data_IF_957370398227
#
_entry.id   IF_957370398227
#
_cell.length_a   1.000
_cell.length_b   1.000
_cell.length_c   1.000
_cell.angle_alpha   90.00
_cell.angle_beta   90.00
_cell.angle_gamma   90.00
#
_symmetry.space_group_name_H-M   'P 1'
#
loop_
_entity.id
_entity.type
_entity.pdbx_description
1 polymer ?
#
# COMPACT_ATOMS: atom_id res chain seq x y z
N UNK A 1 47.53 52.30 -12.02
CA UNK A 1 46.38 50.86 -11.93
C UNK A 1 45.60 50.87 -13.08
N UNK A 2 46.58 49.60 -14.48
CA UNK A 2 46.33 49.62 -15.84
C UNK A 2 44.93 49.17 -15.81
N UNK A 3 43.97 49.98 -16.11
CA UNK A 3 42.08 49.43 -16.46
C UNK A 3 42.37 48.87 -17.51
N UNK A 4 43.63 48.12 -18.38
CA UNK A 4 42.88 47.03 -18.85
C UNK A 4 43.71 46.15 -18.92
N UNK A 5 44.05 45.49 -17.85
CA UNK A 5 44.79 44.31 -16.83
C UNK A 5 43.23 43.52 -16.46
N UNK A 6 42.29 44.89 -15.82
CA UNK A 6 41.34 44.30 -15.50
C UNK A 6 40.19 44.02 -16.37
N UNK A 7 39.95 44.38 -17.68
CA UNK A 7 39.06 44.19 -18.66
C UNK A 7 39.66 42.73 -19.52
N UNK A 8 41.23 42.34 -19.24
CA UNK A 8 41.48 41.17 -20.16
C UNK A 8 40.54 39.77 -18.50
N UNK A 9 41.16 39.67 -17.04
CA UNK A 9 40.79 39.43 -16.32
C UNK A 9 39.22 39.16 -16.30
N UNK A 10 38.34 40.20 -16.53
CA UNK A 10 36.88 40.08 -16.49
C UNK A 10 36.47 39.31 -17.71
N UNK A 11 36.96 39.61 -18.91
CA UNK A 11 36.43 38.74 -19.77
C UNK A 11 36.80 37.02 -19.65
N UNK A 12 37.52 36.87 -19.15
CA UNK A 12 38.02 35.35 -18.81
C UNK A 12 37.36 34.83 -17.75
N UNK A 13 36.81 35.49 -17.03
CA UNK A 13 36.19 35.19 -15.89
C UNK A 13 34.52 34.76 -16.31
N UNK A 14 34.00 35.75 -17.36
CA UNK A 14 32.51 35.62 -18.02
C UNK A 14 32.32 34.46 -18.96
N UNK A 15 33.94 34.20 -19.71
CA UNK A 15 34.11 32.66 -20.54
C UNK A 15 34.01 32.07 -19.92
N UNK A 16 34.52 31.73 -18.78
CA UNK A 16 35.01 30.14 -18.08
C UNK A 16 33.34 30.04 -17.28
N UNK A 17 32.80 31.04 -16.80
CA UNK A 17 31.19 30.86 -16.52
C UNK A 17 30.22 30.61 -17.48
N UNK A 18 30.29 30.91 -18.85
CA UNK A 18 29.51 30.75 -19.95
C UNK A 18 29.55 28.93 -20.03
N UNK A 19 30.72 28.82 -20.13
CA UNK A 19 31.93 27.75 -20.72
C UNK A 19 30.99 26.66 -19.83
N UNK A 20 31.45 27.00 -18.55
CA UNK A 20 30.69 25.59 -17.17
C UNK A 20 29.28 25.24 -17.36
N UNK A 21 28.26 26.60 -17.78
CA UNK A 21 27.10 26.52 -18.62
C UNK A 21 26.56 26.11 -19.22
N UNK A 22 27.38 26.03 -20.36
CA UNK A 22 27.18 25.11 -21.32
C UNK A 22 27.47 23.80 -21.29
N UNK A 23 28.84 23.42 -20.46
CA UNK A 23 28.72 22.03 -20.29
C UNK A 23 28.19 21.61 -19.38
N UNK A 24 27.19 22.22 -18.37
CA UNK A 24 26.30 21.41 -17.51
C UNK A 24 25.24 21.24 -18.36
N UNK A 25 24.85 22.51 -19.01
CA UNK A 25 23.76 22.43 -20.24
C UNK A 25 23.56 20.67 -20.73
N UNK A 26 24.50 20.68 -21.42
CA UNK A 26 25.23 19.28 -22.54
C UNK A 26 24.44 18.10 -21.47
N UNK A 27 25.70 17.88 -20.45
CA UNK A 27 25.33 17.28 -19.40
C UNK A 27 23.91 16.80 -19.33
N UNK A 28 23.22 17.83 -18.43
CA UNK A 28 21.93 17.49 -18.49
C UNK A 28 21.09 17.13 -19.96
N UNK A 29 21.29 17.47 -20.91
CA UNK A 29 20.43 17.13 -22.08
C UNK A 29 20.94 15.63 -22.22
N UNK A 30 22.48 15.06 -22.38
CA UNK A 30 22.69 13.94 -22.73
C UNK A 30 21.88 12.86 -21.68
N UNK A 31 22.03 13.48 -20.74
CA UNK A 31 21.38 12.58 -19.09
C UNK A 31 20.14 12.52 -19.39
N UNK A 32 19.29 13.39 -20.30
CA UNK A 32 17.86 13.48 -20.87
C UNK A 32 17.40 12.71 -22.03
N UNK A 33 18.57 12.36 -22.59
CA UNK A 33 18.36 11.92 -24.32
C UNK A 33 18.99 10.26 -23.99
N UNK A 34 19.61 10.24 -22.82
CA UNK A 34 19.89 8.68 -22.81
C UNK A 34 18.55 8.25 -21.94
N UNK A 35 17.73 7.28 -22.90
CA UNK A 35 16.72 6.10 -21.92
C UNK A 35 17.68 5.42 -21.58
N UNK A 36 18.01 4.93 -20.58
CA UNK A 36 18.70 4.11 -19.76
C UNK A 36 17.43 2.95 -20.39
N UNK A 37 17.46 2.49 -21.33
CA UNK A 37 17.48 1.35 -22.32
C UNK A 37 17.76 0.07 -20.84
N UNK A 38 17.98 0.01 -20.47
CA UNK A 38 18.31 -1.26 -19.58
C UNK A 38 17.66 -2.43 -20.43
N UNK A 39 18.82 -3.02 -21.38
CA UNK A 39 18.70 -4.13 -21.65
C UNK A 39 18.61 -5.36 -21.70
N UNK A 40 17.49 -5.42 -20.98
CA UNK A 40 17.81 -6.76 -20.44
C UNK A 40 17.63 -7.93 -21.00
N UNK A 41 18.68 -8.37 -21.33
CA UNK A 41 19.32 -9.60 -21.28
C UNK A 41 18.15 -10.39 -21.48
N UNK A 42 17.60 -11.21 -22.30
CA UNK A 42 16.57 -12.46 -22.46
C UNK A 42 16.83 -13.28 -21.80
N UNK A 43 17.08 -13.68 -20.29
CA UNK A 43 17.63 -14.29 -19.40
C UNK A 43 16.26 -15.55 -19.68
N UNK A 44 16.77 -16.60 -20.71
CA UNK A 44 15.89 -17.92 -20.80
C UNK A 44 14.94 -18.61 -19.82
N UNK A 45 15.45 -18.75 -18.82
CA UNK A 45 14.56 -18.92 -17.66
C UNK A 45 13.66 -18.62 -17.02
N UNK A 46 12.22 -18.58 -17.45
CA UNK A 46 11.23 -17.97 -16.66
C UNK A 46 11.19 -18.16 -15.33
N UNK A 47 11.15 -17.48 -14.44
CA UNK A 47 10.99 -17.77 -12.87
C UNK A 47 9.82 -18.59 -12.66
N UNK A 48 9.65 -19.35 -11.51
CA UNK A 48 8.50 -20.07 -11.07
C UNK A 48 7.66 -19.47 -10.83
N UNK A 49 7.76 -18.16 -10.41
CA UNK A 49 6.88 -16.79 -10.21
C UNK A 49 6.43 -16.32 -11.32
N UNK A 50 7.15 -16.02 -12.33
CA UNK A 50 6.50 -15.44 -13.83
C UNK A 50 5.20 -16.30 -14.12
N UNK A 51 5.83 -18.28 -14.16
CA UNK A 51 4.97 -18.79 -14.91
C UNK A 51 3.33 -18.86 -13.68
N UNK A 52 3.91 -18.49 -12.64
CA UNK A 52 2.14 -19.26 -11.74
C UNK A 52 1.50 -16.51 -12.06
N UNK A 53 2.11 -16.24 -12.31
CA UNK A 53 1.50 -14.52 -12.89
C UNK A 53 1.65 -14.51 -14.12
N UNK A 54 1.82 -15.48 -15.41
CA UNK A 54 1.10 -15.40 -16.34
C UNK A 54 0.16 -16.82 -16.34
N UNK A 55 -0.17 -17.40 -15.61
CA UNK A 55 -1.24 -18.31 -15.67
C UNK A 55 -2.72 -17.20 -14.89
N UNK A 56 -1.76 -16.60 -14.11
CA UNK A 56 -3.16 -15.54 -13.19
C UNK A 56 -3.48 -14.97 -14.08
N UNK A 57 -2.64 -14.32 -14.63
CA UNK A 57 -2.95 -13.08 -15.97
C UNK A 57 -3.85 -13.21 -17.03
N UNK A 58 -4.00 -15.00 -17.41
CA UNK A 58 -4.70 -15.43 -18.68
C UNK A 58 -6.15 -15.59 -17.73
N UNK A 59 -6.29 -15.81 -16.13
CA UNK A 59 -7.22 -15.63 -16.04
C UNK A 59 -8.02 -14.33 -15.63
N UNK A 60 -7.43 -13.35 -16.72
CA UNK A 60 -8.02 -11.88 -16.32
C UNK A 60 -7.74 -11.49 -14.77
N UNK A 61 -7.37 -11.98 -13.65
CA UNK A 61 -7.22 -11.56 -12.44
C UNK A 61 -6.61 -10.37 -12.48
N UNK A 62 -6.83 -9.55 -11.96
CA UNK A 62 -6.78 -7.70 -11.02
C UNK A 62 -5.39 -8.12 -9.81
N UNK A 63 -4.06 -8.82 -10.04
CA UNK A 63 -3.31 -9.00 -9.35
C UNK A 63 -2.84 -7.22 -8.65
N UNK A 64 -2.75 -7.29 -7.40
CA UNK A 64 -2.36 -5.84 -6.69
C UNK A 64 -1.12 -6.50 -5.63
N UNK A 65 0.14 -5.92 -5.95
CA UNK A 65 1.18 -6.35 -5.03
C UNK A 65 1.12 -5.48 -4.02
N UNK A 66 0.76 -6.42 -2.81
CA UNK A 66 0.54 -5.11 -1.29
C UNK A 66 1.72 -6.19 -0.59
N UNK A 67 2.49 -6.97 -1.19
CA UNK A 67 3.75 -7.41 0.26
C UNK A 67 4.33 -6.78 0.53
N UNK A 68 4.60 -5.98 1.68
CA UNK A 68 5.37 -5.04 2.30
C UNK A 68 7.05 -5.19 2.19
N UNK A 69 7.63 -6.17 2.53
CA UNK A 69 8.76 -6.42 1.53
C UNK A 69 9.20 -6.60 0.50
N UNK A 70 8.31 -7.09 -0.81
CA UNK A 70 8.19 -7.32 -1.89
C UNK A 70 8.45 -5.14 -2.64
N UNK A 71 7.15 -4.92 -1.50
CA UNK A 71 6.87 -3.06 -2.41
C UNK A 71 8.25 -2.44 -1.80
N UNK A 72 8.77 -2.59 -0.19
CA UNK A 72 10.13 -2.02 -0.30
C UNK A 72 11.11 -2.23 -0.71
N UNK A 73 11.63 -3.88 -1.19
CA UNK A 73 13.13 -4.37 -1.96
C UNK A 73 12.75 -3.72 -3.46
N UNK A 74 11.69 -3.89 -4.29
CA UNK A 74 11.42 -3.44 -5.14
C UNK A 74 11.56 -1.77 -5.72
N UNK A 75 10.66 -1.18 -5.11
CA UNK A 75 10.41 0.29 -5.18
C UNK A 75 11.37 1.24 -4.12
N UNK A 76 11.41 1.16 -2.89
CA UNK A 76 12.44 1.88 -2.21
C UNK A 76 13.80 1.41 -2.33
N UNK A 77 14.10 -0.39 -2.12
CA UNK A 77 15.69 0.23 -2.24
C UNK A 77 16.13 -0.62 -3.64
N UNK A 78 15.05 -0.53 -4.61
CA UNK A 78 15.71 -0.46 -5.72
C UNK A 78 16.53 -2.02 -6.22
N UNK A 79 15.94 -3.25 -5.70
CA UNK A 79 16.93 -4.52 -5.37
C UNK A 79 16.58 -4.82 -6.49
N UNK A 80 17.18 -6.09 -7.04
CA UNK A 80 16.99 -6.99 -7.91
C UNK A 80 16.30 -8.77 -7.58
N UNK A 81 15.32 -8.42 -8.70
CA UNK A 81 13.99 -9.36 -8.30
C UNK A 81 14.54 -11.02 -8.05
N UNK A 82 16.12 -11.08 -8.72
CA UNK A 82 16.70 -12.37 -8.54
C UNK A 82 17.08 -13.05 -7.17
N UNK A 83 16.60 -12.14 -6.46
CA UNK A 83 16.72 -12.24 -4.69
C UNK A 83 15.31 -12.73 -4.05
N UNK A 84 14.79 -12.32 -4.63
CA UNK A 84 13.06 -13.20 -4.21
C UNK A 84 12.59 -14.28 -4.19
N UNK A 85 13.55 -14.92 -4.37
CA UNK A 85 13.08 -16.79 -4.37
C UNK A 85 13.45 -17.33 -3.07
N UNK A 86 11.94 -18.26 -3.23
CA UNK A 86 12.00 -19.18 -1.84
C UNK A 86 11.31 -18.32 -0.83
N UNK A 87 10.31 -17.19 -0.68
CA UNK A 87 9.70 -16.31 0.00
C UNK A 87 8.27 -16.27 -0.49
N UNK A 88 7.34 -16.46 0.46
CA UNK A 88 5.81 -16.40 0.32
C UNK A 88 5.49 -14.69 0.06
N UNK A 89 5.21 -14.55 -1.42
CA UNK A 89 4.75 -13.09 -1.77
C UNK A 89 3.13 -12.95 -1.80
N UNK A 90 2.60 -12.16 -1.31
CA UNK A 90 1.04 -11.74 -1.38
C UNK A 90 0.80 -10.64 -2.12
N UNK A 91 -0.27 -10.90 -2.74
CA UNK A 91 -1.07 -10.29 -3.57
C UNK A 91 -2.11 -9.80 -3.08
N UNK A 92 -3.14 -8.97 -3.68
CA UNK A 92 -4.53 -8.61 -3.40
C UNK A 92 -5.11 -9.07 -4.46
N UNK A 93 -6.24 -9.62 -4.05
CA UNK A 93 -7.33 -9.75 -5.64
C UNK A 93 -8.69 -10.02 -5.21
N UNK A 94 -9.62 -8.92 -6.14
CA UNK A 94 -11.03 -9.19 -5.20
C UNK A 94 -11.78 -10.23 -5.50
N UNK A 95 -12.57 -10.17 -4.02
CA UNK A 95 -13.55 -11.31 -4.16
C UNK A 95 -14.24 -11.96 -5.35
N UNK A 96 -14.94 -10.45 -6.37
CA UNK A 96 -15.59 -10.65 -7.67
C UNK A 96 -14.57 -12.04 -8.21
N UNK A 97 -13.10 -11.94 -8.50
CA UNK A 97 -12.61 -12.84 -9.05
C UNK A 97 -11.49 -14.05 -8.79
N UNK A 98 -12.28 -14.41 -7.42
CA UNK A 98 -12.29 -15.77 -7.36
C UNK A 98 -12.99 -16.71 -8.06
N UNK A 99 -13.75 -16.44 -8.76
CA UNK A 99 -14.69 -17.44 -9.81
C UNK A 99 -13.63 -17.72 -10.99
N UNK A 100 -12.76 -16.85 -10.92
CA UNK A 100 -12.08 -16.72 -12.29
C UNK A 100 -10.23 -17.89 -11.94
N UNK A 101 -10.02 -18.70 -10.32
CA UNK A 101 -9.36 -19.33 -10.05
C UNK A 101 -10.03 -20.48 -10.18
N UNK A 102 -10.93 -20.98 -10.64
CA UNK A 102 -11.37 -22.28 -10.64
C UNK A 102 -10.70 -23.14 -11.81
N UNK A 103 -9.96 -22.53 -12.95
CA UNK A 103 -9.24 -23.57 -13.71
C UNK A 103 -7.91 -23.83 -13.09
N UNK A 104 -7.66 -22.80 -12.51
CA UNK A 104 -6.14 -23.67 -11.41
C UNK A 104 -6.08 -24.19 -10.89
N UNK A 105 -7.27 -24.32 -10.32
CA UNK A 105 -7.66 -25.74 -9.19
C UNK A 105 -7.52 -26.97 -9.41
N UNK A 106 -7.06 -27.30 -11.13
CA UNK A 106 -7.55 -27.92 -12.02
C UNK A 106 -5.83 -28.54 -12.49
N UNK A 107 -5.01 -27.78 -12.35
CA UNK A 107 -3.76 -28.06 -13.13
C UNK A 107 -2.99 -28.76 -12.42
N UNK A 108 -2.31 -29.80 -12.49
CA UNK A 108 -1.84 -31.24 -12.13
C UNK A 108 -0.32 -30.48 -11.64
N UNK A 109 0.08 -29.69 -11.99
CA UNK A 109 1.40 -29.11 -11.73
C UNK A 109 1.92 -27.79 -10.46
N UNK A 110 0.67 -27.18 -10.26
CA UNK A 110 0.41 -26.64 -9.04
C UNK A 110 -0.78 -27.43 -7.75
N UNK A 111 -0.11 -27.18 -6.34
CA UNK A 111 -1.15 -27.30 -5.63
C UNK A 111 -1.20 -25.77 -5.10
N UNK A 112 -2.76 -26.21 -4.53
CA UNK A 112 -3.52 -24.71 -4.71
C UNK A 112 -4.50 -25.50 -3.07
N UNK A 113 -4.15 -24.49 -2.20
CA UNK A 113 -5.05 -24.69 -0.71
C UNK A 113 -5.49 -23.88 -0.35
N UNK A 114 -6.72 -23.53 0.58
CA UNK A 114 -8.01 -22.32 0.59
C UNK A 114 -8.05 -22.70 1.95
N UNK A 115 -8.00 -21.31 2.48
CA UNK A 115 -8.40 -21.02 3.79
C UNK A 115 -9.84 -20.46 3.88
N UNK A 116 -11.15 -20.79 3.98
CA UNK A 116 -12.53 -20.13 4.30
C UNK A 116 -12.54 -19.15 2.69
N UNK A 117 -12.41 -19.56 1.85
CA UNK A 117 -12.45 -18.40 0.78
C UNK A 117 -11.62 -16.95 0.59
N UNK A 118 -11.00 -16.89 1.63
CA UNK A 118 -10.34 -15.54 2.01
C UNK A 118 -8.93 -15.61 1.81
N UNK A 119 -8.45 -16.85 1.88
CA UNK A 119 -6.84 -16.57 1.65
C UNK A 119 -6.73 -17.83 0.97
N UNK A 120 -5.38 -17.68 -0.36
CA UNK A 120 -5.14 -19.26 -1.51
C UNK A 120 -3.70 -18.71 -1.79
N UNK A 121 -3.34 -20.27 -1.40
CA UNK A 121 -2.04 -20.14 -1.54
C UNK A 121 -1.64 -21.68 -2.79
N UNK A 122 -1.05 -20.76 -3.39
CA UNK A 122 -0.74 -21.82 -5.08
C UNK A 122 0.89 -21.77 -5.03
N UNK A 123 0.98 -22.83 -5.16
CA UNK A 123 2.44 -23.35 -4.87
C UNK A 123 3.22 -24.28 -6.51
N UNK A 124 3.79 -23.57 -6.57
CA UNK A 124 5.13 -24.19 -7.76
C UNK A 124 6.13 -24.30 -7.22
N UNK A 125 6.67 -25.79 -7.54
CA UNK A 125 8.11 -25.68 -7.52
C UNK A 125 9.01 -24.78 -6.18
N UNK A 126 8.30 -25.14 -5.26
CA UNK A 126 8.54 -24.55 -4.01
C UNK A 126 9.04 -23.43 -3.64
N UNK A 127 7.73 -22.67 -4.94
CA UNK A 127 7.47 -21.20 -4.56
C UNK A 127 6.20 -20.78 -4.46
N UNK A 128 5.64 -20.15 -2.90
CA UNK A 128 4.39 -20.20 -2.46
C UNK A 128 4.06 -18.95 -2.88
N UNK A 129 2.85 -18.44 -4.05
CA UNK A 129 2.31 -17.38 -3.50
C UNK A 129 0.71 -16.86 -2.89
N UNK A 130 0.69 -15.91 -2.41
CA UNK A 130 -0.47 -15.85 -1.25
C UNK A 130 -1.32 -14.79 -2.15
N UNK A 131 -2.36 -15.21 -2.29
CA UNK A 131 -3.67 -14.35 -2.48
C UNK A 131 -4.40 -14.17 -1.27
N UNK A 132 -4.47 -13.17 -0.95
CA UNK A 132 -5.31 -12.12 -0.20
C UNK A 132 -6.82 -12.13 -0.83
N UNK A 133 -7.70 -11.73 -0.52
CA UNK A 133 -9.14 -11.57 -0.74
C UNK A 133 -9.46 -10.43 -0.11
N UNK A 134 -9.85 -9.38 -1.22
CA UNK A 134 -9.93 -7.68 -0.80
C UNK A 134 -11.84 -8.14 -0.64
N UNK A 135 -12.18 -7.51 0.34
CA UNK A 135 -13.59 -7.69 0.11
C UNK A 135 -14.05 -6.19 0.14
N UNK A 136 -14.15 -6.00 -0.62
CA UNK A 136 -15.20 -4.10 -0.70
C UNK A 136 -16.49 -4.16 0.27
N UNK A 137 -16.16 -3.12 1.49
CA UNK A 137 -16.46 -2.18 2.32
C UNK A 137 -16.95 -1.09 1.82
N UNK A 138 -18.12 -0.01 2.13
CA UNK A 138 -18.34 1.19 2.03
C UNK A 138 -17.24 1.98 1.84
N UNK A 139 -16.06 2.01 2.61
CA UNK A 139 -15.22 2.82 2.62
C UNK A 139 -14.01 2.32 2.49
N UNK A 140 -13.39 0.86 2.51
CA UNK A 140 -12.03 0.38 2.44
C UNK A 140 -12.61 -1.31 2.08
N UNK A 141 -11.13 -1.54 1.86
CA UNK A 141 -11.25 -2.79 1.83
C UNK A 141 -10.65 -3.89 3.14
N UNK A 142 -11.47 -4.71 3.33
CA UNK A 142 -11.08 -5.86 4.36
C UNK A 142 -10.57 -7.29 4.17
N UNK A 143 -9.44 -7.02 4.25
CA UNK A 143 -8.79 -8.32 4.32
C UNK A 143 -9.20 -9.23 5.68
N UNK A 144 -9.69 -10.21 5.85
CA UNK A 144 -9.86 -11.47 6.83
C UNK A 144 -8.79 -12.20 7.12
N UNK A 145 -8.78 -12.55 8.35
CA UNK A 145 -7.53 -13.72 9.04
C UNK A 145 -7.59 -14.83 8.26
N UNK A 146 -6.26 -15.21 7.94
CA UNK A 146 -6.08 -16.51 7.60
C UNK A 146 -6.64 -17.70 8.96
N UNK A 147 -6.88 -18.47 8.34
CA UNK A 147 -7.70 -19.36 9.47
C UNK A 147 -6.80 -20.59 9.02
N UNK A 148 -6.36 -20.97 8.30
CA UNK A 148 -5.63 -22.07 8.24
C UNK A 148 -4.14 -21.91 8.63
N UNK A 149 -3.87 -23.50 9.64
CA UNK A 149 -2.23 -23.58 10.43
C UNK A 149 -1.25 -23.06 9.28
N UNK A 150 -0.35 -22.43 9.44
CA UNK A 150 0.47 -22.46 8.16
C UNK A 150 1.81 -23.02 8.53
N UNK A 151 3.06 -23.83 8.45
CA UNK A 151 4.40 -23.74 8.43
C UNK A 151 4.82 -23.26 10.09
N UNK A 152 5.52 -23.13 11.10
CA UNK A 152 6.32 -22.23 11.59
C UNK A 152 7.22 -21.12 11.01
N UNK A 153 7.79 -21.71 9.74
CA UNK A 153 8.64 -20.40 9.58
C UNK A 153 8.14 -19.64 8.00
N UNK A 154 7.02 -19.47 7.42
CA UNK A 154 6.17 -18.74 6.81
C UNK A 154 5.23 -17.66 7.76
N UNK A 155 5.84 -16.69 7.57
CA UNK A 155 5.40 -15.57 8.52
C UNK A 155 4.09 -14.91 6.78
N UNK A 156 2.97 -14.42 7.53
CA UNK A 156 2.57 -13.50 6.40
C UNK A 156 2.30 -11.95 6.86
N UNK A 157 2.27 -11.63 5.45
CA UNK A 157 2.45 -10.44 5.96
C UNK A 157 0.75 -9.43 5.51
N UNK A 158 -0.07 -10.34 5.32
CA UNK A 158 -1.51 -9.95 5.13
C UNK A 158 -2.36 -11.51 5.62
N UNK A 159 -3.15 -11.50 6.76
CA UNK A 159 -4.11 -12.37 7.09
C UNK A 159 -3.39 -13.36 8.48
N UNK A 160 -2.31 -12.40 8.97
CA UNK A 160 -2.06 -12.64 10.33
C UNK A 160 -2.83 -12.10 10.87
N UNK A 161 -3.96 -10.50 11.02
CA UNK A 161 -4.72 -10.24 11.59
C UNK A 161 -5.90 -9.78 10.76
N UNK A 162 -6.99 -9.34 11.19
CA UNK A 162 -7.54 -8.48 9.97
C UNK A 162 -7.02 -7.59 9.94
N UNK A 163 -7.17 -6.76 8.39
CA UNK A 163 -6.09 -6.02 8.08
C UNK A 163 -7.10 -5.14 6.66
N UNK A 164 -6.97 -3.29 6.69
CA UNK A 164 -7.91 -2.80 5.63
C UNK A 164 -7.07 -2.00 5.30
N UNK A 165 -7.33 -1.74 3.68
CA UNK A 165 -6.71 -1.52 2.55
C UNK A 165 -7.63 0.12 2.36
N UNK A 166 -7.11 1.43 2.38
CA UNK A 166 -8.17 2.53 1.68
C UNK A 166 -8.39 2.14 0.49
N UNK A 167 -9.27 2.61 -0.17
CA UNK A 167 -9.17 2.87 -1.73
C UNK A 167 -8.03 3.96 -2.44
N UNK A 168 -8.04 4.92 -1.31
CA UNK A 168 -6.53 6.09 -1.54
C UNK A 168 -5.35 5.82 -1.98
N UNK A 169 -5.16 4.38 -1.32
CA UNK A 169 -3.67 3.56 -0.90
C UNK A 169 -3.93 2.84 -2.34
N UNK A 170 -5.07 2.44 -2.47
CA UNK A 170 -5.62 1.21 -3.25
C UNK A 170 -5.43 2.28 -4.82
N UNK A 171 -4.51 3.30 -5.16
CA UNK A 171 -4.32 3.79 -6.27
C UNK A 171 -3.42 2.42 -6.54
N UNK A 172 -3.51 1.83 -7.22
CA UNK A 172 -2.63 0.62 -8.41
C UNK A 172 -2.38 0.80 -9.44
N UNK A 173 -1.29 1.14 -10.16
CA UNK A 173 -0.57 1.27 -11.36
C UNK A 173 0.08 -0.20 -12.16
N UNK A 174 -0.47 -0.24 -13.22
CA UNK A 174 0.25 -1.90 -14.14
C UNK A 174 1.56 -1.40 -14.46
N UNK A 175 2.36 -2.07 -14.07
CA UNK A 175 3.72 -1.97 -14.49
C UNK A 175 4.44 -2.38 -15.58
N UNK A 176 5.18 -2.42 -15.53
CA UNK A 176 6.05 -3.61 -16.84
C UNK A 176 5.85 -4.84 -15.86
N UNK A 177 5.48 -5.19 -15.31
CA UNK A 177 5.31 -6.82 -14.48
C UNK A 177 3.24 -7.08 -14.77
N UNK A 178 3.21 -8.38 -14.69
CA UNK A 178 1.60 -8.62 -14.91
C UNK A 178 0.37 -8.11 -13.66
N UNK A 179 1.31 -7.39 -12.51
CA UNK A 179 0.20 -7.04 -11.92
C UNK A 179 0.16 -5.13 -11.39
N UNK A 180 -0.78 -4.77 -10.97
CA UNK A 180 -0.43 -3.37 -10.39
C UNK A 180 -0.01 -3.24 -8.90
N UNK A 181 0.95 -2.69 -8.79
CA UNK A 181 1.56 -1.57 -7.42
C UNK A 181 1.43 -0.36 -6.89
N UNK A 182 1.25 0.08 -5.75
CA UNK A 182 0.44 1.29 -5.38
C UNK A 182 1.59 2.21 -5.79
N UNK A 183 1.00 3.60 -6.29
CA UNK A 183 1.39 4.41 -6.59
C UNK A 183 2.75 5.13 -6.04
N UNK A 184 2.31 5.17 -4.59
CA UNK A 184 3.02 5.63 -3.81
C UNK A 184 3.86 4.39 -2.60
N UNK A 185 4.90 3.66 -3.13
CA UNK A 185 5.07 2.28 -2.05
C UNK A 185 5.92 2.39 -0.99
N UNK A 186 6.46 3.88 -0.34
CA UNK A 186 6.85 4.51 0.61
C UNK A 186 5.77 4.57 1.67
N UNK A 187 4.85 5.65 1.43
CA UNK A 187 3.76 5.77 2.34
C UNK A 187 2.69 4.52 2.05
N UNK A 188 2.24 3.55 1.23
CA UNK A 188 1.65 2.22 1.64
C UNK A 188 2.54 1.57 2.84
N UNK A 189 4.21 1.73 2.67
CA UNK A 189 4.51 0.62 3.48
C UNK A 189 4.25 1.49 5.05
N UNK A 190 4.42 2.89 5.11
CA UNK A 190 4.47 4.09 6.20
C UNK A 190 3.08 3.19 6.86
N UNK A 191 1.76 3.52 6.20
CA UNK A 191 0.47 2.60 6.93
C UNK A 191 0.46 1.27 7.19
N UNK A 192 0.76 0.66 6.50
CA UNK A 192 1.38 -0.91 6.70
C UNK A 192 1.80 -1.17 7.84
N UNK A 193 2.73 -0.51 8.37
CA UNK A 193 3.29 -0.07 9.84
C UNK A 193 2.69 0.45 10.95
N UNK A 194 2.03 1.30 10.63
CA UNK A 194 1.30 2.14 11.85
C UNK A 194 -0.09 1.47 11.82
N UNK A 195 -0.52 1.34 11.13
CA UNK A 195 -2.03 0.73 11.41
C UNK A 195 -2.28 -1.24 11.56
N UNK A 196 -3.00 -1.09 12.49
CA UNK A 196 -3.77 -2.56 12.42
C UNK A 196 -5.03 -1.79 12.70
N UNK A 197 -5.58 -2.98 11.66
CA UNK A 197 -7.81 -3.03 12.02
C UNK A 197 -8.01 -3.16 13.25
N UNK A 198 -8.90 -2.70 13.93
CA UNK A 198 -9.80 -2.57 14.83
C UNK A 198 -11.16 -2.54 14.88
N UNK A 199 -11.81 -3.63 15.29
CA UNK A 199 -13.11 -3.30 14.35
C UNK A 199 -14.03 -2.99 15.93
N UNK A 200 -15.00 -2.34 15.79
CA UNK A 200 -15.88 -2.56 16.90
C UNK A 200 -16.82 -3.26 17.97
N UNK A 201 -17.03 -3.21 18.99
CA UNK A 201 -17.43 -4.67 19.76
C UNK A 201 -19.53 -4.14 19.06
N UNK A 202 -20.30 -4.54 18.03
CA UNK A 202 -20.98 -4.66 17.72
C UNK A 202 -22.31 -5.21 18.37
N UNK A 203 -21.50 -6.28 19.68
CA UNK A 203 -22.67 -6.75 20.40
C UNK A 203 -22.97 -5.72 21.79
N UNK A 204 -21.89 -4.75 21.81
CA UNK A 204 -21.64 -4.00 23.45
C UNK A 204 -22.63 -3.07 22.49
N UNK A 205 -22.23 -2.41 21.15
CA UNK A 205 -22.82 -0.97 21.14
C UNK A 205 -24.86 -1.58 20.69
N UNK A 206 -25.06 -2.63 20.25
CA UNK A 206 -26.19 -3.35 20.63
C UNK A 206 -26.79 -2.87 22.06
N UNK A 207 -26.03 -3.80 23.03
CA UNK A 207 -26.70 -3.29 24.22
C UNK A 207 -26.73 -2.21 24.92
N UNK A 208 -25.62 -1.08 24.46
CA UNK A 208 -25.51 0.16 24.67
C UNK A 208 -27.15 0.72 23.96
N UNK A 209 -27.55 0.55 22.62
CA UNK A 209 -28.49 1.24 22.23
C UNK A 209 -29.68 0.70 23.00
N UNK A 210 -29.92 -0.53 23.27
CA UNK A 210 -31.03 -0.96 24.52
C UNK A 210 -31.38 -0.48 25.11
N UNK A 211 -30.17 -0.50 26.24
CA UNK A 211 -30.63 0.09 27.67
C UNK A 211 -30.53 1.25 28.00
N UNK A 212 -29.61 2.15 26.99
CA UNK A 212 -29.10 3.58 27.45
C UNK A 212 -29.67 4.38 26.29
N UNK A 213 -30.72 4.00 25.52
CA UNK A 213 -31.11 4.85 24.49
C UNK A 213 -30.78 5.88 23.20
N UNK A 214 -29.02 5.44 23.81
CA UNK A 214 -28.04 5.88 22.48
C UNK A 214 -27.90 5.99 21.18
N UNK A 215 -29.27 6.10 20.37
CA UNK A 215 -29.25 6.17 19.31
C UNK A 215 -28.85 6.90 18.38
N UNK A 216 -28.19 6.56 17.66
CA UNK A 216 -27.52 7.64 16.33
C UNK A 216 -28.77 8.10 15.62
N UNK A 217 -28.13 9.67 15.49
CA UNK A 217 -28.94 10.20 14.18
C UNK A 217 -27.92 10.11 13.00
N UNK A 218 -28.21 9.13 11.97
CA UNK A 218 -27.37 9.33 10.98
C UNK A 218 -27.15 10.16 10.32
N UNK A 219 -27.88 11.23 10.18
CA UNK A 219 -27.65 12.61 9.52
C UNK A 219 -26.83 13.23 10.25
N UNK A 220 -26.91 13.41 11.52
CA UNK A 220 -25.94 14.47 12.16
C UNK A 220 -24.35 13.43 12.34
N UNK A 221 -24.90 11.78 12.42
CA UNK A 221 -23.44 11.33 12.52
C UNK A 221 -22.75 11.53 11.12
N UNK A 222 -23.10 11.61 10.13
CA UNK A 222 -22.53 11.78 8.84
C UNK A 222 -22.10 13.24 8.52
N UNK A 223 -22.96 14.13 9.05
CA UNK A 223 -22.49 15.65 8.99
C UNK A 223 -20.94 16.23 9.88
N UNK A 224 -21.11 15.13 10.92
CA UNK A 224 -19.69 15.01 11.70
C UNK A 224 -18.56 13.67 11.35
N UNK A 225 -18.87 12.62 10.94
CA UNK A 225 -18.07 11.53 10.82
C UNK A 225 -17.04 11.93 9.31
N UNK A 226 -18.05 12.97 8.31
CA UNK A 226 -17.19 13.13 7.14
C UNK A 226 -16.17 14.22 7.08
N UNK A 227 -16.01 15.19 8.01
CA UNK A 227 -14.77 15.90 8.55
C UNK A 227 -13.98 15.12 9.30
N UNK A 228 -14.45 14.23 10.03
CA UNK A 228 -13.26 13.44 10.81
C UNK A 228 -12.35 12.62 9.51
N UNK A 229 -13.24 12.26 8.80
CA UNK A 229 -12.30 11.50 7.93
C UNK A 229 -11.74 12.41 6.64
N UNK A 230 -12.07 13.28 6.96
CA UNK A 230 -11.19 14.38 5.75
C UNK A 230 -10.21 14.93 6.62
N UNK A 231 -10.26 14.97 8.03
CA UNK A 231 -8.76 14.98 9.00
C UNK A 231 -7.65 13.92 8.95
N UNK A 232 -8.44 13.06 9.42
CA UNK A 232 -7.80 11.39 9.14
C UNK A 232 -6.93 11.32 7.81
N UNK A 233 -7.53 11.52 6.67
CA UNK A 233 -7.06 11.41 5.56
C UNK A 233 -5.89 12.68 5.08
N UNK A 234 -5.59 14.25 5.63
CA UNK A 234 -4.74 14.84 5.75
C UNK A 234 -3.76 14.61 6.60
N UNK A 235 -4.17 14.27 7.58
CA UNK A 235 -3.32 13.61 8.48
C UNK A 235 -2.02 12.42 8.47
N UNK A 236 -3.14 11.70 7.48
CA UNK A 236 -2.21 10.09 6.85
C UNK A 236 -1.24 11.01 5.51
N UNK A 237 -1.67 11.63 4.71
CA UNK A 237 -0.87 12.51 3.65
C UNK A 237 0.30 12.93 3.87
N UNK A 238 0.11 13.34 5.50
CA UNK A 238 1.75 14.41 5.76
C UNK A 238 2.46 13.45 6.94
N UNK A 239 1.81 12.08 6.49
CA UNK A 239 2.45 10.80 7.78
C UNK A 239 2.79 10.62 9.38
N UNK A 240 1.88 12.13 9.35
CA UNK A 240 1.25 12.04 10.97
C UNK A 240 0.52 10.98 11.66
N UNK A 241 1.30 10.32 13.02
CA UNK A 241 0.43 9.48 13.63
C UNK A 241 -0.59 10.02 14.78
N UNK A 242 -1.96 9.25 14.23
CA UNK A 242 -2.95 10.37 14.84
C UNK A 242 -4.22 8.74 15.08
N UNK A 243 -5.29 9.07 16.57
CA UNK A 243 -5.70 8.49 16.68
C UNK A 243 -7.17 8.75 17.21
N UNK A 244 -8.25 8.36 17.84
CA UNK A 244 -9.18 9.08 18.15
C UNK A 244 -8.97 9.27 19.72
N UNK A 245 -9.39 10.13 20.22
CA UNK A 245 -9.28 10.67 21.65
C UNK A 245 -10.71 10.70 22.34
N UNK A 246 -10.55 10.91 23.73
CA UNK A 246 -11.58 11.54 24.62
C UNK A 246 -12.64 10.99 24.51
N UNK A 247 -14.06 11.69 24.10
CA UNK A 247 -15.35 11.22 24.10
C UNK A 247 -15.47 10.38 22.74
N UNK A 248 -14.89 10.65 21.99
CA UNK A 248 -14.52 10.43 20.39
C UNK A 248 -14.40 8.99 20.73
N UNK A 249 -13.28 8.84 21.11
CA UNK A 249 -12.93 7.27 21.23
C UNK A 249 -13.65 6.67 22.06
N UNK A 250 -14.63 7.01 23.13
CA UNK A 250 -15.12 6.37 24.41
C UNK A 250 -16.51 6.16 23.10
N UNK A 251 -16.96 7.20 22.18
CA UNK A 251 -18.12 6.82 21.53
C UNK A 251 -17.90 5.79 20.54
N UNK A 252 -16.69 5.35 19.97
CA UNK A 252 -16.28 4.20 19.47
C UNK A 252 -16.70 2.76 19.50
N UNK A 253 -15.88 2.84 21.49
CA UNK A 253 -15.74 1.75 21.91
C UNK A 253 -17.03 1.22 22.44
N UNK A 254 -18.05 2.33 23.33
CA UNK A 254 -19.12 1.72 23.69
C UNK A 254 -20.39 1.16 22.43
N UNK A 255 -20.37 2.27 21.71
CA UNK A 255 -21.37 2.22 20.97
C UNK A 255 -21.43 2.23 19.27
N UNK A 256 -20.29 2.24 18.69
CA UNK A 256 -19.84 2.29 17.31
C UNK A 256 -20.21 3.24 16.72
N UNK A 257 -19.74 4.52 17.72
CA UNK A 257 -20.44 5.79 17.15
C UNK A 257 -19.79 6.83 17.78
N UNK A 258 -20.25 8.50 17.58
CA UNK A 258 -20.34 9.74 18.59
C UNK A 258 -21.45 9.42 19.37
N UNK A 259 -20.60 10.28 20.64
CA UNK A 259 -21.92 10.04 21.76
C UNK A 259 -22.83 11.40 21.16
N UNK A 260 -24.32 10.86 21.27
CA UNK A 260 -24.95 11.68 20.58
C UNK A 260 -25.55 13.31 21.03
N UNK A 261 -24.90 13.73 22.07
CA UNK A 261 -25.31 14.67 22.90
C UNK A 261 -23.70 15.72 22.56
N UNK A 262 -22.30 15.07 22.17
CA UNK A 262 -21.02 15.71 22.44
C UNK A 262 -21.04 16.81 21.12
N UNK A 263 -20.44 17.59 21.33
CA UNK A 263 -20.45 19.21 20.21
C UNK A 263 -19.30 19.19 19.24
N UNK A 264 -18.09 18.19 19.78
CA UNK A 264 -16.95 18.26 19.31
C UNK A 264 -16.05 16.59 19.15
N UNK A 265 -15.39 16.91 18.51
CA UNK A 265 -14.60 15.39 18.40
C UNK A 265 -13.17 15.97 18.63
N UNK A 266 -12.30 14.61 18.88
CA UNK A 266 -10.67 14.87 19.59
C UNK A 266 -9.97 13.90 19.01
N UNK A 267 -9.01 14.11 18.38
CA UNK A 267 -7.64 13.51 17.89
C UNK A 267 -6.58 13.36 18.63
N UNK A 268 -5.86 12.40 19.43
CA UNK A 268 -4.72 12.55 19.24
C UNK A 268 -3.51 12.76 18.50
N UNK A 269 -2.46 13.42 18.63
CA UNK A 269 -1.26 13.64 17.60
C UNK A 269 0.02 13.54 18.47
N UNK A 270 1.04 12.75 18.02
CA UNK A 270 2.20 12.80 19.05
C UNK A 270 2.99 14.85 18.28
N UNK A 271 2.91 15.10 19.85
CA UNK A 271 3.36 16.67 19.60
C UNK A 271 4.74 16.73 18.83
N UNK A 272 5.90 16.01 19.12
CA UNK A 272 6.95 15.98 18.22
C UNK A 272 6.67 16.05 16.57
N UNK A 273 5.79 15.46 16.11
CA UNK A 273 5.03 15.74 14.46
C UNK A 273 4.45 16.69 14.48
N UNK A 274 4.29 17.36 15.25
CA UNK A 274 3.63 18.83 14.80
C UNK A 274 4.93 20.05 13.91
N UNK A 275 4.26 20.32 12.93
CA UNK A 275 5.54 20.81 12.10
C UNK A 275 4.61 22.62 12.12
N UNK A 276 5.29 23.82 12.73
CA UNK A 276 5.17 25.06 12.42
C UNK A 276 4.69 25.68 11.07
#
# INVERSE_FOLDING_TARGET
MNITHIFVQYKAVVFLSLFIYVLFWLIITILKQAPIEIVHEHDSSTSNLDLILIYLSKCHINLLLIDPFVLEFLFVQQLSYKQLRKRLITFGIFNDSLRLLEPIFSINNFSVKLSNSDHIFIEYDQQIVHLAVLHPQNSYFLIQKNLLPLPSDVHLSYGDTPRVIEPQEAKFRRRKYRFSSPQNASHFLWLYNISQFIECNHALAKEMETNYHLYQNTSQLDLTIRPMRMISNALNQFEKHHWLAGGTLLGWYRHCGLIPYTQDVDFGLFAEEYDE
#
